data_IF_980046433208
#
_entry.id   IF_980046433208
#
_cell.length_a   1.000
_cell.length_b   1.000
_cell.length_c   1.000
_cell.angle_alpha   90.00
_cell.angle_beta   90.00
_cell.angle_gamma   90.00
#
_symmetry.space_group_name_H-M   'P 1'
#
loop_
_entity.id
_entity.type
_entity.pdbx_description
1 polymer ?
#
# COMPACT_ATOMS: atom_id res chain seq x y z
N UNK A 1 -9.67 9.05 -45.45
CA UNK A 1 -9.67 10.05 -44.08
C UNK A 1 -10.10 8.68 -42.70
N UNK A 2 -10.28 7.05 -43.16
CA UNK A 2 -10.23 6.03 -41.95
C UNK A 2 -9.04 6.00 -41.44
N UNK A 3 -7.93 5.91 -42.34
CA UNK A 3 -6.71 5.19 -41.88
C UNK A 3 -5.41 6.05 -41.03
N UNK A 4 -5.93 7.40 -40.78
CA UNK A 4 -5.11 8.35 -40.44
C UNK A 4 -5.32 8.50 -38.74
N UNK A 5 -6.87 8.36 -38.42
CA UNK A 5 -7.60 8.04 -36.97
C UNK A 5 -7.11 6.66 -36.60
N UNK A 6 -6.93 5.98 -37.04
CA UNK A 6 -6.04 4.29 -37.30
C UNK A 6 -4.85 4.34 -36.59
N UNK A 7 -3.90 5.54 -37.20
CA UNK A 7 -2.23 5.24 -36.63
C UNK A 7 -2.32 6.03 -35.84
N UNK A 8 -3.01 7.14 -35.46
CA UNK A 8 -2.81 7.84 -34.10
C UNK A 8 -3.21 7.37 -32.91
N UNK A 9 -4.32 6.73 -33.04
CA UNK A 9 -4.95 5.61 -31.99
C UNK A 9 -4.24 4.50 -31.79
N UNK A 10 -2.88 4.28 -33.05
CA UNK A 10 -1.80 2.73 -32.11
C UNK A 10 -1.00 3.65 -31.87
N UNK A 11 -0.50 4.51 -31.95
CA UNK A 11 0.75 5.39 -31.82
C UNK A 11 0.31 5.67 -29.77
N UNK A 12 -0.43 6.23 -30.14
CA UNK A 12 -0.89 6.81 -28.11
C UNK A 12 -1.03 5.25 -27.77
N UNK A 13 -1.33 4.39 -27.96
CA UNK A 13 -1.43 3.19 -27.28
C UNK A 13 -0.36 2.53 -26.90
N UNK A 14 0.61 2.65 -28.02
CA UNK A 14 2.36 2.04 -27.78
C UNK A 14 2.79 3.11 -26.66
N UNK A 15 2.35 4.69 -27.13
CA UNK A 15 3.02 5.24 -26.05
C UNK A 15 3.21 5.10 -24.30
N UNK A 16 1.52 5.03 -24.34
CA UNK A 16 1.00 4.51 -22.87
C UNK A 16 1.26 3.30 -22.55
N UNK A 17 1.64 2.25 -23.28
CA UNK A 17 2.14 0.75 -23.01
C UNK A 17 3.25 1.18 -22.37
N UNK A 18 4.13 1.79 -22.94
CA UNK A 18 5.61 1.83 -22.61
C UNK A 18 5.90 3.28 -21.45
N UNK A 19 4.98 3.87 -21.32
CA UNK A 19 4.94 4.53 -19.87
C UNK A 19 4.38 3.89 -18.91
N UNK A 20 3.13 2.91 -19.10
CA UNK A 20 3.03 2.25 -18.14
C UNK A 20 3.94 1.32 -17.41
N UNK A 21 4.69 0.72 -18.00
CA UNK A 21 6.14 -0.25 -17.59
C UNK A 21 7.25 0.49 -17.41
N UNK A 22 7.52 1.63 -17.71
CA UNK A 22 8.30 2.48 -17.02
C UNK A 22 7.94 2.90 -15.85
N UNK A 23 6.52 3.40 -15.91
CA UNK A 23 6.16 3.88 -13.81
C UNK A 23 5.51 2.81 -13.10
N UNK A 24 5.41 1.43 -13.35
CA UNK A 24 5.38 0.58 -12.66
C UNK A 24 6.72 0.22 -12.20
N UNK A 25 7.96 -0.16 -12.88
CA UNK A 25 9.24 -0.22 -12.34
C UNK A 25 9.47 1.08 -11.88
N UNK A 26 9.41 1.55 -12.03
CA UNK A 26 10.13 3.01 -11.16
C UNK A 26 9.28 2.83 -9.42
N UNK A 27 8.39 2.49 -9.84
CA UNK A 27 7.44 2.25 -8.54
C UNK A 27 7.91 1.08 -7.42
N UNK A 28 8.15 0.48 -8.08
CA UNK A 28 8.91 -0.81 -7.12
C UNK A 28 10.36 -0.18 -6.91
N UNK A 29 10.68 0.44 -7.92
CA UNK A 29 12.14 0.85 -7.19
C UNK A 29 12.40 2.09 -5.84
N UNK A 30 10.52 2.45 -6.04
CA UNK A 30 11.27 3.31 -4.85
C UNK A 30 10.18 2.83 -3.55
N UNK A 31 9.87 1.61 -3.76
CA UNK A 31 8.98 0.90 -2.87
C UNK A 31 9.38 0.96 -1.30
N UNK A 32 10.40 0.51 -1.48
CA UNK A 32 11.65 0.33 -0.12
C UNK A 32 11.77 1.72 0.09
N UNK A 33 12.02 2.70 -0.26
CA UNK A 33 12.16 4.30 0.37
C UNK A 33 11.00 4.82 0.64
N UNK A 34 9.78 4.41 0.29
CA UNK A 34 8.26 4.77 0.83
C UNK A 34 8.44 4.27 2.24
N UNK A 35 8.56 2.87 2.33
CA UNK A 35 8.44 1.64 3.35
C UNK A 35 9.25 2.13 4.64
N UNK A 36 10.31 2.55 4.49
CA UNK A 36 11.76 2.98 4.98
C UNK A 36 11.26 4.54 5.93
N UNK A 37 10.47 5.27 5.05
CA UNK A 37 10.17 6.78 5.29
C UNK A 37 8.88 6.59 6.51
N UNK A 38 7.88 5.16 6.55
CA UNK A 38 7.13 5.28 7.68
C UNK A 38 7.95 5.14 8.96
N UNK A 39 6.86 5.93 10.11
CA UNK A 39 6.85 6.47 10.97
C UNK A 39 6.61 5.06 11.51
N UNK A 40 7.62 4.98 13.46
CA UNK A 40 7.23 3.66 13.91
C UNK A 40 5.59 3.29 14.26
N UNK A 41 4.73 4.33 14.72
CA UNK A 41 3.42 3.53 15.02
C UNK A 41 2.63 3.05 13.26
N UNK A 42 2.94 3.88 12.07
CA UNK A 42 2.80 3.24 10.65
C UNK A 42 3.10 2.25 10.70
N UNK A 43 4.48 1.82 10.89
CA UNK A 43 5.32 0.46 10.75
C UNK A 43 4.38 -0.49 11.38
N UNK A 44 4.26 -0.57 13.13
CA UNK A 44 3.51 -1.69 13.62
C UNK A 44 2.28 -1.99 13.45
N UNK A 45 1.46 -0.55 12.50
CA UNK A 45 0.15 -0.97 11.84
C UNK A 45 0.32 -2.06 10.94
N UNK A 46 1.31 -2.04 9.89
CA UNK A 46 1.73 -2.64 8.52
C UNK A 46 2.58 -4.02 8.90
N UNK A 47 3.10 -4.20 10.39
CA UNK A 47 3.17 -5.50 10.94
C UNK A 47 2.14 -6.71 11.22
N UNK A 48 1.60 -5.30 12.43
CA UNK A 48 0.10 -6.09 12.87
C UNK A 48 -1.06 -6.38 11.33
N UNK A 49 -0.95 -5.72 9.95
CA UNK A 49 -1.89 -6.46 8.90
C UNK A 49 -0.82 -7.46 8.76
N UNK A 50 0.42 -7.86 8.25
CA UNK A 50 1.27 -8.39 7.82
C UNK A 50 0.99 -9.75 8.58
N UNK A 51 1.55 -9.83 9.98
CA UNK A 51 1.58 -11.44 10.92
C UNK A 51 -0.05 -11.57 10.38
N UNK A 52 -1.10 -11.08 10.22
CA UNK A 52 -2.51 -11.56 9.92
C UNK A 52 -2.63 -12.67 8.72
N UNK A 53 -2.92 -14.17 8.57
CA UNK A 53 -2.50 -14.70 7.59
C UNK A 53 -3.39 -14.23 6.18
N UNK A 54 -4.23 -13.56 6.23
CA UNK A 54 -5.13 -13.03 5.36
C UNK A 54 -4.43 -11.42 5.08
N UNK A 55 -3.65 -10.77 5.68
CA UNK A 55 -2.95 -9.80 5.56
C UNK A 55 -3.99 -8.26 5.93
N UNK A 56 -4.80 -8.86 6.14
CA UNK A 56 -6.00 -7.69 7.26
C UNK A 56 -6.38 -7.38 8.54
N UNK A 57 -6.89 -6.53 8.92
CA UNK A 57 -6.90 -5.99 10.08
C UNK A 57 -8.18 -4.81 10.31
N UNK A 58 -8.57 -4.94 11.48
CA UNK A 58 -9.93 -3.85 11.82
C UNK A 58 -8.79 -2.08 12.14
N UNK A 59 -9.19 -1.58 11.25
CA UNK A 59 -7.71 -0.65 12.07
C UNK A 59 -9.33 0.76 12.42
N UNK A 60 -8.72 2.18 13.18
CA UNK A 60 -9.70 3.10 13.44
C UNK A 60 -9.97 4.13 11.89
N UNK A 61 -10.75 5.10 11.35
CA UNK A 61 -10.90 5.23 10.57
C UNK A 61 -10.42 6.57 10.48
N UNK A 62 -10.71 7.26 12.18
CA UNK A 62 -10.32 8.44 12.14
C UNK A 62 -8.28 8.39 12.59
N UNK A 63 -7.91 7.47 12.68
CA UNK A 63 -6.72 7.89 12.74
C UNK A 63 -6.03 8.48 11.57
N UNK A 64 -5.11 9.19 11.77
CA UNK A 64 -4.29 9.98 10.93
C UNK A 64 -3.19 9.33 9.99
N UNK A 65 -2.34 8.37 11.12
CA UNK A 65 -1.32 7.47 10.54
C UNK A 65 -2.18 6.59 9.43
N UNK A 66 -3.48 5.91 9.92
CA UNK A 66 -4.09 4.89 8.75
C UNK A 66 -4.19 5.97 7.53
N UNK A 67 -4.88 7.34 7.36
CA UNK A 67 -4.93 7.94 6.44
C UNK A 67 -3.76 8.43 5.29
N UNK A 68 -2.55 8.28 6.10
CA UNK A 68 -1.21 8.21 5.52
C UNK A 68 -1.15 7.17 4.47
N UNK A 69 -0.95 6.18 5.18
CA UNK A 69 -0.36 5.38 4.64
C UNK A 69 -1.59 4.14 3.71
N UNK A 70 -3.03 4.42 4.18
CA UNK A 70 -3.98 4.39 3.13
C UNK A 70 -3.68 5.48 1.50
N UNK A 71 -3.06 7.29 1.91
CA UNK A 71 -2.91 7.64 0.41
C UNK A 71 -1.78 6.80 0.10
N UNK A 72 -0.68 6.78 0.55
CA UNK A 72 0.52 5.93 -0.01
C UNK A 72 0.25 4.43 -1.05
N UNK A 73 -0.70 4.31 -0.70
CA UNK A 73 -1.19 2.99 -1.39
C UNK A 73 -0.68 1.74 -0.84
N UNK A 74 -0.16 1.62 1.07
CA UNK A 74 0.27 1.27 1.28
C UNK A 74 -0.85 0.20 1.80
N UNK A 75 -1.49 0.49 2.44
CA UNK A 75 -3.14 -0.40 2.45
C UNK A 75 -4.09 -0.03 1.83
N UNK A 76 -5.22 -0.67 1.31
CA UNK A 76 -6.29 -0.56 1.32
C UNK A 76 -7.22 -0.68 1.93
N UNK A 77 -8.81 -0.51 1.71
CA UNK A 77 -10.31 -0.53 1.99
C UNK A 77 -10.39 -2.24 1.84
N UNK A 78 -10.54 -3.52 2.54
CA UNK A 78 -11.47 -4.10 1.80
C UNK A 78 -12.95 -4.17 1.55
N UNK A 79 -13.47 -3.49 2.12
CA UNK A 79 -14.91 -3.38 1.71
C UNK A 79 -15.18 -1.42 1.64
N UNK A 80 -15.93 -1.00 0.75
CA UNK A 80 -16.70 0.25 0.92
C UNK A 80 -17.46 0.72 2.29
N UNK A 81 -18.08 -0.39 2.41
CA UNK A 81 -19.39 -0.02 3.07
C UNK A 81 -19.30 -1.08 4.50
N UNK A 82 -19.55 -1.10 5.72
CA UNK A 82 -19.03 -1.81 6.42
C UNK A 82 -20.17 -0.94 7.78
N UNK A 83 -21.17 -1.98 8.36
CA UNK A 83 -21.88 -1.31 9.14
C UNK A 83 -21.80 -1.13 10.64
N UNK A 84 -21.32 -0.31 10.97
CA UNK A 84 -20.11 0.03 12.41
C UNK A 84 -21.34 0.40 13.38
N UNK A 85 -21.31 0.04 14.42
CA UNK A 85 -22.46 -0.07 15.71
C UNK A 85 -21.79 1.72 16.19
N UNK A 86 -21.08 2.20 16.30
CA UNK A 86 -20.67 3.13 16.85
C UNK A 86 -19.37 4.31 15.93
N UNK A 87 -19.75 5.12 15.40
CA UNK A 87 -19.07 6.03 14.74
C UNK A 87 -18.21 6.92 15.32
N UNK A 88 -17.91 6.78 16.40
CA UNK A 88 -17.01 7.52 16.90
C UNK A 88 -15.63 6.38 17.27
N UNK A 89 -15.86 5.10 17.11
CA UNK A 89 -15.19 4.01 17.28
C UNK A 89 -15.42 2.91 16.06
N UNK A 90 -15.31 3.68 14.98
CA UNK A 90 -15.46 3.24 14.08
C UNK A 90 -14.17 2.57 13.55
N UNK A 91 -14.57 0.88 13.11
CA UNK A 91 -12.75 0.57 12.60
C UNK A 91 -13.62 -0.34 11.08
N UNK A 92 -12.64 0.03 10.35
CA UNK A 92 -12.82 -0.86 8.71
C UNK A 92 -11.79 -1.56 8.60
N UNK A 93 -12.40 -2.41 8.10
CA UNK A 93 -11.73 -3.96 7.95
C UNK A 93 -10.63 -3.37 6.10
N UNK A 94 -8.98 -3.39 6.71
CA UNK A 94 -8.25 -3.06 5.76
C UNK A 94 -6.79 -4.27 5.51
N UNK A 95 -6.90 -3.95 4.20
CA UNK A 95 -5.62 -4.78 3.67
C UNK A 95 -4.49 -4.54 2.89
N UNK A 96 -3.40 -5.16 3.03
CA UNK A 96 -2.15 -4.95 2.96
C UNK A 96 -2.08 -5.16 1.23
N UNK A 97 -1.37 -3.78 0.62
CA UNK A 97 -1.33 -4.15 -0.81
C UNK A 97 -0.43 -5.19 -1.48
N UNK A 98 -0.69 -5.68 -2.49
CA UNK A 98 0.10 -7.01 -2.42
C UNK A 98 1.53 -6.66 -3.02
N UNK A 99 1.91 -5.63 -3.38
CA UNK A 99 3.12 -5.39 -4.18
C UNK A 99 4.01 -4.73 -2.57
N UNK A 100 3.46 -4.67 -0.99
CA UNK A 100 4.03 -4.52 0.06
C UNK A 100 4.67 -5.72 0.82
N UNK A 101 3.30 -7.23 0.40
CA UNK A 101 3.83 -8.00 0.79
C UNK A 101 5.12 -8.61 0.26
N UNK A 102 4.72 -8.31 -1.35
CA UNK A 102 5.89 -8.75 -2.09
C UNK A 102 7.24 -8.34 -1.48
N UNK A 103 7.35 -6.97 -1.16
CA UNK A 103 8.60 -6.29 -0.76
C UNK A 103 8.92 -6.45 0.68
N UNK A 104 7.82 -6.67 1.48
CA UNK A 104 8.38 -7.60 3.19
C UNK A 104 9.12 -9.00 2.64
N UNK A 105 8.41 -10.05 1.76
CA UNK A 105 8.90 -11.34 1.98
C UNK A 105 10.30 -11.34 0.93
N UNK A 106 10.62 -10.26 -0.06
CA UNK A 106 11.39 -10.22 -0.56
C UNK A 106 12.64 -9.89 -0.17
N UNK A 107 12.41 -8.85 1.26
CA UNK A 107 13.63 -8.18 1.49
C UNK A 107 13.51 -8.39 3.05
N UNK A 108 14.61 -9.27 3.28
CA UNK A 108 14.55 -9.68 4.95
C UNK A 108 15.02 -8.43 5.95
N UNK A 109 16.28 -7.82 5.53
CA UNK A 109 16.49 -6.79 5.70
C UNK A 109 15.35 -5.46 6.01
N UNK A 110 14.23 -5.42 5.52
CA UNK A 110 13.25 -3.71 6.09
C UNK A 110 11.95 -4.73 6.91
N UNK A 111 12.41 -6.24 6.96
CA UNK A 111 11.32 -6.75 7.92
C UNK A 111 12.13 -6.68 9.44
N UNK A 112 13.73 -6.81 9.28
CA UNK A 112 14.21 -7.34 10.60
C UNK A 112 14.06 -5.16 10.94
N UNK A 113 14.14 -4.11 10.04
CA UNK A 113 13.87 -3.17 10.37
C UNK A 113 12.71 -2.48 10.76
N UNK A 114 11.27 -3.30 10.28
CA UNK A 114 10.08 -3.00 11.33
C UNK A 114 10.21 -3.44 12.62
N UNK A 115 10.35 -4.98 12.97
CA UNK A 115 10.80 -5.65 13.92
C UNK A 115 11.63 -5.38 15.22
N UNK A 116 12.41 -4.32 15.01
CA UNK A 116 13.43 -3.32 15.30
C UNK A 116 12.76 -2.52 15.91
N UNK A 117 12.37 -1.42 14.89
CA UNK A 117 11.06 -0.46 15.35
C UNK A 117 10.27 -0.88 16.32
N UNK A 118 9.74 -1.87 15.94
CA UNK A 118 8.54 -2.37 16.88
C UNK A 118 8.66 -2.27 18.41
N UNK A 119 10.03 -3.88 18.50
CA UNK A 119 10.42 -4.01 20.18
C UNK A 119 10.87 -2.03 20.57
N UNK A 120 11.44 -1.15 19.93
CA UNK A 120 11.61 0.22 20.60
C UNK A 120 10.53 1.24 20.74
N UNK A 121 9.46 0.91 20.33
CA UNK A 121 8.45 1.58 20.93
C UNK A 121 7.41 1.10 21.78
N UNK A 122 7.31 -0.60 22.74
CA UNK A 122 7.26 -1.02 23.58
C UNK A 122 7.94 -0.75 25.12
N UNK A 123 9.53 -0.02 24.58
CA UNK A 123 10.21 0.31 25.81
C UNK A 123 9.89 1.67 26.19
#
# INVERSE_FOLDING_TARGET
>A
MSSAILTVTLIIQIFNFLLKKKNIKQFYKTAEKRLRKLSPYEICIVLSLFENENYTNLLPINDGAVRKIESEMIIGKATNQYMVSNLNTAKFPYLLQPWVVDELKEKEALLAYFESTESATLD
#
